data_IF_277664600644
#
_entry.id   IF_277664600644
#
_cell.length_a   1.000
_cell.length_b   1.000
_cell.length_c   1.000
_cell.angle_alpha   90.00
_cell.angle_beta   90.00
_cell.angle_gamma   90.00
#
_symmetry.space_group_name_H-M   'P 1'
#
loop_
_entity.id
_entity.type
_entity.pdbx_description
1 polymer ?
#
# COMPACT_ATOMS: atom_id res chain seq x y z
N UNK A 1 28.29 0.85 -34.13
CA UNK A 1 27.58 0.64 -35.24
C UNK A 1 27.64 -0.93 -35.63
N UNK A 2 26.71 -1.55 -34.59
CA UNK A 2 26.42 -2.89 -35.47
C UNK A 2 25.79 -3.03 -36.76
N UNK A 3 26.28 -3.69 -37.46
CA UNK A 3 25.81 -4.33 -39.05
C UNK A 3 25.17 -5.34 -38.74
N UNK A 4 23.25 -4.99 -38.86
CA UNK A 4 22.63 -6.34 -38.87
C UNK A 4 22.66 -6.80 -39.75
N UNK A 5 23.78 -7.79 -40.28
CA UNK A 5 23.86 -8.24 -41.58
C UNK A 5 22.86 -9.79 -40.79
N UNK A 6 21.72 -9.78 -41.78
CA UNK A 6 20.73 -11.08 -41.57
C UNK A 6 19.81 -11.38 -40.14
N UNK A 7 20.01 -10.10 -39.44
CA UNK A 7 19.01 -9.92 -38.02
C UNK A 7 17.39 -9.31 -38.79
N UNK A 8 16.25 -10.47 -38.46
CA UNK A 8 14.54 -9.93 -37.90
C UNK A 8 15.52 -8.71 -36.98
N UNK A 9 15.13 -7.58 -37.23
CA UNK A 9 14.80 -6.99 -36.53
C UNK A 9 13.42 -6.93 -36.12
N UNK A 10 12.73 -6.83 -35.58
CA UNK A 10 11.41 -6.69 -35.24
C UNK A 10 11.49 -5.75 -34.09
N UNK A 11 10.33 -4.52 -34.50
CA UNK A 11 10.03 -3.66 -32.90
C UNK A 11 9.56 -4.29 -31.67
N UNK A 12 9.86 -5.15 -31.24
CA UNK A 12 9.99 -5.97 -30.12
C UNK A 12 10.93 -5.74 -29.27
N UNK A 13 10.93 -4.42 -28.15
CA UNK A 13 12.40 -4.09 -27.33
C UNK A 13 12.59 -5.28 -26.06
N UNK A 14 13.04 -6.95 -26.42
CA UNK A 14 13.32 -7.27 -25.50
C UNK A 14 13.86 -8.56 -25.64
N UNK A 15 13.92 -9.13 -26.93
CA UNK A 15 14.87 -10.30 -27.99
C UNK A 15 15.10 -9.99 -29.58
N UNK A 16 16.41 -10.29 -29.69
CA UNK A 16 17.03 -10.40 -30.87
C UNK A 16 17.54 -12.01 -31.01
N UNK A 17 17.48 -12.56 -32.18
CA UNK A 17 17.41 -13.42 -32.82
C UNK A 17 18.99 -13.20 -33.30
N UNK A 18 20.08 -13.58 -33.16
CA UNK A 18 20.81 -13.89 -33.47
C UNK A 18 21.28 -15.37 -34.56
N UNK A 19 21.80 -15.21 -35.77
CA UNK A 19 22.26 -16.25 -36.78
C UNK A 19 23.90 -16.46 -36.73
N UNK A 20 24.67 -16.97 -36.34
CA UNK A 20 26.17 -16.73 -36.71
C UNK A 20 26.09 -16.98 -37.87
N UNK A 21 27.06 -16.13 -38.36
CA UNK A 21 27.15 -16.29 -39.73
C UNK A 21 28.77 -16.55 -40.41
N UNK A 22 29.43 -17.65 -39.09
CA UNK A 22 30.54 -18.25 -39.31
C UNK A 22 30.01 -19.59 -40.18
N UNK A 23 29.40 -19.72 -41.79
CA UNK A 23 29.16 -21.05 -42.13
C UNK A 23 29.35 -21.73 -41.96
N UNK A 24 28.88 -22.43 -40.29
CA UNK A 24 28.50 -23.61 -39.68
C UNK A 24 26.97 -23.18 -39.19
N UNK A 25 26.00 -23.12 -40.35
CA UNK A 25 24.47 -23.51 -39.79
C UNK A 25 24.06 -24.73 -38.54
N UNK A 26 24.21 -24.72 -37.25
CA UNK A 26 24.08 -26.02 -36.22
C UNK A 26 22.87 -25.44 -36.08
N UNK A 27 21.97 -24.23 -36.22
CA UNK A 27 19.98 -24.60 -35.86
C UNK A 27 19.63 -24.16 -34.62
N UNK A 28 21.08 -23.44 -33.84
CA UNK A 28 20.97 -23.13 -32.55
C UNK A 28 20.34 -21.44 -32.87
N UNK A 29 19.81 -21.30 -32.28
CA UNK A 29 19.32 -19.74 -32.14
C UNK A 29 18.79 -19.73 -30.59
N UNK A 30 20.39 -18.59 -30.54
CA UNK A 30 20.95 -17.80 -29.30
C UNK A 30 19.28 -16.46 -28.67
N UNK A 31 19.01 -16.57 -28.09
CA UNK A 31 18.35 -15.70 -27.38
C UNK A 31 18.93 -14.88 -26.83
N UNK A 32 19.55 -13.54 -26.90
CA UNK A 32 20.36 -12.70 -25.94
C UNK A 32 19.33 -12.04 -24.94
N UNK A 33 19.23 -12.84 -23.74
CA UNK A 33 18.39 -11.68 -22.93
C UNK A 33 19.40 -10.36 -23.03
N UNK A 34 19.18 -9.43 -23.08
CA UNK A 34 19.42 -8.41 -22.30
C UNK A 34 18.97 -7.89 -20.82
N UNK A 35 20.13 -7.76 -20.29
CA UNK A 35 20.12 -7.04 -18.87
C UNK A 35 19.58 -5.78 -18.79
N UNK A 36 17.81 -5.15 -18.41
CA UNK A 36 17.37 -4.31 -18.47
C UNK A 36 19.09 -3.05 -17.30
N UNK A 37 18.80 -1.83 -18.57
CA UNK A 37 19.66 -0.62 -17.94
C UNK A 37 19.01 -0.35 -16.62
N UNK A 38 18.08 -0.22 -15.71
CA UNK A 38 16.97 0.25 -15.19
C UNK A 38 15.81 -0.62 -14.69
N UNK A 39 15.91 -0.81 -13.49
CA UNK A 39 14.31 -1.17 -13.09
C UNK A 39 13.65 -0.43 -12.36
N UNK A 40 11.93 -0.44 -12.61
CA UNK A 40 11.36 0.52 -11.92
C UNK A 40 10.30 -0.51 -11.57
N UNK A 41 10.30 -0.38 -9.91
CA UNK A 41 9.38 -1.43 -8.58
C UNK A 41 8.54 -0.42 -8.30
N UNK A 42 7.25 -1.01 -8.01
CA UNK A 42 6.38 -0.39 -7.10
C UNK A 42 6.33 -2.19 -5.89
N UNK A 43 6.04 -1.84 -5.23
CA UNK A 43 5.60 -3.10 -3.58
C UNK A 43 4.63 -4.06 -4.35
N UNK A 44 5.15 -5.09 -4.36
CA UNK A 44 3.87 -6.04 -4.94
C UNK A 44 3.67 -7.33 -3.95
N UNK A 45 4.33 -7.14 -2.76
CA UNK A 45 4.77 -8.24 -1.32
C UNK A 45 3.55 -8.17 -0.72
N UNK A 46 2.87 -7.26 -0.42
CA UNK A 46 1.81 -7.05 0.27
C UNK A 46 1.89 -6.23 1.19
N UNK A 47 3.34 -5.95 1.54
CA UNK A 47 4.34 -4.79 2.83
C UNK A 47 3.04 -3.44 2.41
N UNK A 48 2.55 -3.24 1.35
CA UNK A 48 1.95 -1.49 1.66
C UNK A 48 0.64 -1.99 2.15
N UNK A 49 -0.05 -1.60 3.17
CA UNK A 49 -1.22 -1.77 3.98
C UNK A 49 -2.00 -0.71 4.21
N UNK A 50 -3.26 -0.28 3.90
CA UNK A 50 -4.01 0.96 4.48
C UNK A 50 -5.26 0.39 5.21
N UNK A 51 -5.94 0.91 6.21
CA UNK A 51 -7.08 1.16 6.31
C UNK A 51 -7.60 1.91 5.52
N UNK A 52 -9.26 1.60 5.01
CA UNK A 52 -10.13 1.66 3.87
C UNK A 52 -10.33 3.63 4.29
N UNK A 53 -10.65 4.74 3.86
CA UNK A 53 -10.71 5.71 4.42
C UNK A 53 -8.99 6.83 4.74
N UNK A 54 -8.26 5.87 4.66
CA UNK A 54 -7.09 6.61 5.54
C UNK A 54 -6.24 6.64 3.70
N UNK A 55 -5.25 7.83 3.83
CA UNK A 55 -3.94 7.93 3.03
C UNK A 55 -2.69 6.77 3.53
N UNK A 56 -2.61 6.62 2.08
CA UNK A 56 -1.27 5.50 2.19
C UNK A 56 -0.02 6.07 1.28
N UNK A 57 0.97 5.70 1.65
CA UNK A 57 2.71 6.21 1.15
C UNK A 57 3.05 5.13 0.30
N UNK A 58 3.43 5.14 -1.35
CA UNK A 58 3.36 4.01 -1.80
C UNK A 58 4.80 4.26 -2.97
N UNK A 59 6.06 3.51 -2.05
CA UNK A 59 7.52 4.06 -2.86
C UNK A 59 7.58 3.46 -3.83
N UNK A 60 8.40 4.17 -5.16
CA UNK A 60 8.40 3.96 -6.54
C UNK A 60 10.28 3.79 -6.00
N UNK A 61 10.62 2.57 -5.98
CA UNK A 61 12.26 2.24 -6.15
C UNK A 61 12.86 2.15 -7.55
N UNK A 62 13.58 2.78 -7.89
CA UNK A 62 14.64 2.65 -8.78
C UNK A 62 16.24 2.43 -9.15
N UNK A 63 16.32 1.32 -9.36
CA UNK A 63 17.68 0.52 -9.22
C UNK A 63 18.31 0.34 -10.80
N UNK A 64 19.05 1.08 -10.98
CA UNK A 64 20.40 1.13 -12.20
C UNK A 64 21.26 -0.36 -12.16
N UNK A 65 21.36 -0.91 -13.08
CA UNK A 65 21.76 -2.22 -13.18
C UNK A 65 23.94 -2.07 -13.49
N UNK A 66 24.50 -2.49 -13.46
CA UNK A 66 25.29 -2.89 -13.99
C UNK A 66 25.57 -3.32 -15.05
N UNK A 67 26.44 -2.10 -15.79
CA UNK A 67 26.86 -2.27 -17.01
C UNK A 67 27.78 -3.59 -17.27
N UNK A 68 27.30 -3.93 -18.01
CA UNK A 68 28.50 -5.70 -18.52
C UNK A 68 29.66 -5.38 -19.00
N UNK A 69 29.89 -4.47 -19.22
CA UNK A 69 31.29 -4.14 -19.98
C UNK A 69 31.98 -3.38 -19.16
N UNK A 70 31.44 -2.12 -18.81
CA UNK A 70 32.57 -1.43 -18.20
C UNK A 70 32.31 -1.83 -16.54
N UNK A 71 31.36 -2.36 -16.04
CA UNK A 71 31.49 -2.85 -14.48
C UNK A 71 31.05 -2.06 -13.97
N UNK A 72 30.93 -0.36 -14.10
CA UNK A 72 30.29 0.47 -13.50
C UNK A 72 28.44 0.35 -13.59
N UNK A 73 27.96 1.10 -12.45
CA UNK A 73 26.87 1.76 -12.37
C UNK A 73 26.06 2.36 -13.57
N UNK A 74 24.81 1.95 -14.14
CA UNK A 74 24.37 3.25 -15.32
C UNK A 74 24.19 4.19 -14.80
N UNK A 75 24.06 5.73 -15.10
CA UNK A 75 23.87 6.31 -14.66
C UNK A 75 22.44 7.19 -15.30
N UNK A 76 21.73 7.31 -14.31
CA UNK A 76 20.14 7.86 -14.88
C UNK A 76 20.43 9.09 -14.58
N UNK A 77 20.11 10.05 -15.95
CA UNK A 77 19.62 11.30 -15.75
C UNK A 77 18.41 11.74 -16.15
N UNK A 78 17.50 10.90 -16.06
CA UNK A 78 15.77 11.19 -16.30
C UNK A 78 15.09 10.43 -16.57
N UNK A 79 14.05 9.73 -16.49
CA UNK A 79 13.18 8.92 -16.39
C UNK A 79 11.61 9.46 -16.26
N UNK A 80 10.79 8.67 -17.29
CA UNK A 80 9.23 8.79 -17.59
C UNK A 80 8.33 7.45 -17.19
N UNK A 81 7.60 7.54 -16.83
CA UNK A 81 6.24 6.34 -16.79
C UNK A 81 5.01 6.64 -16.33
N UNK A 82 4.48 5.66 -16.62
CA UNK A 82 2.59 5.67 -16.42
C UNK A 82 2.21 4.69 -15.32
N UNK A 83 1.46 4.74 -14.41
CA UNK A 83 1.16 4.20 -13.25
C UNK A 83 -0.54 4.47 -13.68
N UNK A 84 -1.53 3.40 -13.78
CA UNK A 84 -2.54 3.22 -14.06
C UNK A 84 -3.69 2.82 -12.53
N UNK A 85 -4.34 2.97 -11.96
CA UNK A 85 -5.38 2.35 -11.14
C UNK A 85 -6.35 2.31 -11.12
N UNK A 86 -7.38 1.91 -10.48
CA UNK A 86 -8.99 1.67 -9.89
C UNK A 86 -9.63 2.86 -9.13
N UNK A 87 -10.04 4.02 -9.83
CA UNK A 87 -10.24 4.96 -9.49
C UNK A 87 -11.51 4.94 -8.23
N UNK A 88 -12.31 3.65 -8.10
CA UNK A 88 -13.44 3.30 -7.43
C UNK A 88 -12.29 2.94 -6.18
N UNK A 89 -10.88 2.06 -5.86
CA UNK A 89 -10.36 2.05 -4.81
C UNK A 89 -8.96 3.00 -4.23
N UNK A 90 -8.96 3.72 -5.14
CA UNK A 90 -7.78 4.84 -4.57
C UNK A 90 -8.68 5.86 -5.66
N UNK A 91 -7.67 7.43 -4.82
CA UNK A 91 -7.35 8.09 -5.17
C UNK A 91 -5.72 9.01 -4.95
N UNK A 92 -5.96 9.32 -5.94
CA UNK A 92 -4.32 9.79 -6.07
C UNK A 92 -4.36 11.56 -5.45
N UNK A 93 -3.38 11.57 -4.91
CA UNK A 93 -3.25 12.95 -4.08
C UNK A 93 -1.99 13.41 -4.65
N UNK A 94 -0.93 12.92 -4.19
CA UNK A 94 0.44 13.53 -4.89
C UNK A 94 1.47 12.75 -4.99
N UNK A 95 3.01 13.24 -5.64
CA UNK A 95 3.88 12.34 -6.07
C UNK A 95 5.24 13.23 -5.43
N UNK A 96 5.87 12.57 -4.25
CA UNK A 96 6.59 13.62 -3.76
C UNK A 96 8.22 12.61 -4.00
N UNK A 97 9.12 13.86 -4.69
CA UNK A 97 10.43 13.56 -5.35
C UNK A 97 11.31 13.92 -4.27
N UNK A 98 11.63 13.80 -2.64
CA UNK A 98 12.90 14.05 -1.66
C UNK A 98 14.13 13.63 -1.84
N UNK A 99 13.88 12.47 -2.59
CA UNK A 99 15.10 11.64 -2.44
C UNK A 99 15.84 11.30 -4.06
N UNK A 100 15.25 11.89 -4.78
CA UNK A 100 16.23 12.28 -6.21
C UNK A 100 17.62 13.45 -5.67
N UNK A 101 18.46 12.98 -6.53
CA UNK A 101 19.51 13.65 -6.26
C UNK A 101 19.51 15.19 -6.94
N UNK A 102 19.86 15.82 -6.72
CA UNK A 102 20.20 17.41 -7.14
C UNK A 102 18.98 18.02 -7.86
N UNK A 103 19.22 19.16 -8.52
CA UNK A 103 17.72 20.03 -8.73
C UNK A 103 17.03 19.19 -10.33
N UNK A 104 16.65 18.11 -10.08
CA UNK A 104 15.83 17.61 -10.80
C UNK A 104 14.45 18.26 -11.33
N UNK A 105 13.89 18.33 -12.79
CA UNK A 105 12.59 18.98 -12.97
C UNK A 105 11.73 17.93 -13.22
N UNK A 106 10.55 18.14 -12.75
CA UNK A 106 9.49 17.16 -12.54
C UNK A 106 8.34 17.80 -13.09
N UNK A 107 7.33 16.98 -14.42
CA UNK A 107 6.54 17.25 -14.05
C UNK A 107 5.15 15.70 -14.35
N UNK A 108 4.03 16.29 -13.32
CA UNK A 108 2.90 15.32 -12.89
C UNK A 108 1.61 15.50 -13.90
N UNK A 109 0.87 14.43 -14.05
CA UNK A 109 -0.75 14.67 -14.91
C UNK A 109 -1.01 13.53 -13.97
N UNK A 110 -2.55 13.69 -14.09
CA UNK A 110 -4.00 12.82 -13.87
C UNK A 110 -4.60 12.82 -15.01
N UNK A 111 -4.63 11.77 -15.48
CA UNK A 111 -6.08 11.71 -16.08
C UNK A 111 -7.07 11.75 -16.01
N UNK A 112 -8.36 12.14 -17.03
CA UNK A 112 -9.93 11.84 -16.59
C UNK A 112 -9.83 10.23 -15.99
N UNK A 113 -10.92 9.66 -15.87
CA UNK A 113 -11.41 8.77 -15.27
C UNK A 113 -11.84 7.93 -16.67
N UNK A 114 -10.93 6.93 -17.15
CA UNK A 114 -11.48 6.49 -18.41
C UNK A 114 -12.99 5.62 -18.41
N UNK A 115 -13.63 4.81 -19.69
CA UNK A 115 -14.15 4.21 -19.49
C UNK A 115 -14.72 2.92 -18.90
N UNK A 116 -13.83 2.33 -18.15
CA UNK A 116 -13.07 1.32 -17.33
C UNK A 116 -13.11 1.48 -16.08
N UNK A 117 -13.50 2.71 -15.93
CA UNK A 117 -13.20 3.63 -13.98
C UNK A 117 -11.64 3.35 -13.59
N UNK A 118 -11.11 3.40 -14.42
CA UNK A 118 -9.27 3.91 -14.14
C UNK A 118 -8.94 4.87 -14.11
N UNK A 119 -7.75 5.22 -14.12
CA UNK A 119 -7.09 6.67 -13.75
C UNK A 119 -5.63 6.25 -14.25
N UNK A 120 -5.22 7.18 -14.74
CA UNK A 120 -3.60 7.17 -15.05
C UNK A 120 -2.69 8.60 -14.80
N UNK A 121 -1.57 8.11 -13.93
CA UNK A 121 -0.87 9.29 -13.80
C UNK A 121 0.64 8.98 -14.33
N UNK A 122 0.67 10.28 -14.78
CA UNK A 122 2.17 10.63 -16.03
C UNK A 122 2.71 11.39 -15.43
N UNK A 123 4.03 10.66 -15.14
CA UNK A 123 5.11 11.34 -14.50
C UNK A 123 6.40 11.26 -14.95
N UNK A 124 7.20 12.48 -15.02
CA UNK A 124 8.37 12.09 -15.68
C UNK A 124 9.22 13.39 -15.11
N UNK A 125 10.58 13.12 -15.09
CA UNK A 125 11.75 13.84 -14.29
C UNK A 125 12.99 14.02 -15.04
N UNK A 126 13.80 14.57 -15.16
CA UNK A 126 14.67 14.96 -16.11
C UNK A 126 16.03 15.52 -15.27
N UNK A 127 16.98 15.59 -14.93
CA UNK A 127 18.47 16.30 -14.51
C UNK A 127 18.24 17.62 -15.32
N UNK A 128 18.34 18.58 -14.24
CA UNK A 128 18.17 20.05 -15.25
C UNK A 128 19.42 20.81 -14.75
N UNK A 129 20.42 20.30 -14.81
CA UNK A 129 21.74 21.07 -14.30
C UNK A 129 22.87 22.16 -16.00
N UNK A 130 23.01 22.94 -16.06
CA UNK A 130 23.44 23.42 -17.37
C UNK A 130 24.76 23.10 -17.10
N UNK A 131 25.36 22.27 -18.38
CA UNK A 131 26.48 21.94 -18.81
C UNK A 131 27.31 20.83 -17.81
N UNK A 132 27.37 19.59 -18.18
CA UNK A 132 28.57 19.10 -16.68
C UNK A 132 27.55 18.93 -15.36
N UNK A 133 26.69 18.31 -15.61
CA UNK A 133 25.97 17.99 -13.40
C UNK A 133 27.47 17.27 -12.90
N UNK A 134 27.72 17.55 -11.79
CA UNK A 134 28.05 16.67 -11.07
C UNK A 134 27.76 15.15 -11.39
N UNK A 135 28.49 14.19 -10.99
CA UNK A 135 28.47 12.61 -10.81
C UNK A 135 27.45 12.27 -9.76
N UNK A 136 26.92 12.75 -8.68
CA UNK A 136 26.46 12.81 -7.14
C UNK A 136 24.66 13.50 -7.65
N UNK A 137 24.67 13.89 -9.15
CA UNK A 137 23.35 14.70 -9.74
C UNK A 137 22.95 13.37 -10.54
N UNK A 138 23.24 12.24 -10.84
CA UNK A 138 22.91 10.84 -11.29
C UNK A 138 22.09 10.18 -9.86
N UNK A 139 21.52 9.26 -10.64
CA UNK A 139 21.14 8.26 -9.72
C UNK A 139 22.01 7.06 -10.39
N UNK A 140 22.73 6.15 -9.42
CA UNK A 140 24.04 5.23 -9.84
C UNK A 140 23.36 4.64 -8.44
N UNK A 141 22.98 4.36 -7.66
CA UNK A 141 22.61 3.57 -6.47
C UNK A 141 20.84 3.39 -6.61
N UNK A 142 20.54 1.93 -6.03
CA UNK A 142 18.92 1.90 -5.79
C UNK A 142 18.30 2.93 -4.59
N UNK A 143 17.52 3.59 -5.30
CA UNK A 143 16.69 4.97 -4.42
C UNK A 143 15.89 4.49 -4.80
N UNK A 144 14.86 4.99 -3.13
CA UNK A 144 13.16 5.58 -2.92
C UNK A 144 13.31 6.89 -4.29
N UNK A 145 12.95 6.61 -5.61
CA UNK A 145 13.50 7.73 -6.18
C UNK A 145 11.81 8.80 -6.11
N UNK A 146 10.54 8.15 -5.69
CA UNK A 146 9.02 8.71 -5.47
C UNK A 146 8.87 7.94 -4.87
N UNK A 147 7.88 8.93 -3.99
CA UNK A 147 6.64 8.54 -2.87
C UNK A 147 5.32 8.54 -3.87
N UNK A 148 4.24 7.99 -4.51
CA UNK A 148 3.28 8.25 -4.52
C UNK A 148 1.97 8.37 -3.36
N UNK A 149 1.71 8.91 -3.11
CA UNK A 149 0.50 9.57 -2.11
C UNK A 149 -1.19 9.07 -2.50
N UNK A 150 -1.71 8.39 -2.12
CA UNK A 150 -3.33 7.95 -2.58
C UNK A 150 -3.56 8.13 -0.70
N UNK A 151 -5.15 8.18 -1.66
CA UNK A 151 -6.25 8.07 -0.25
C UNK A 151 -6.99 7.24 -0.82
N UNK A 152 -7.41 5.95 0.05
CA UNK A 152 -7.70 4.72 0.00
C UNK A 152 -9.31 4.96 0.01
N UNK A 153 -10.19 4.76 -1.17
CA UNK A 153 -11.85 5.29 -1.25
C UNK A 153 -12.62 3.91 -0.62
N UNK A 154 -14.00 4.23 -0.67
CA UNK A 154 -14.81 3.74 0.32
C UNK A 154 -15.79 2.88 -1.07
N UNK A 155 -15.19 1.40 -1.09
CA UNK A 155 -16.29 0.62 -2.23
C UNK A 155 -17.15 -0.51 -1.11
N UNK A 156 -18.55 0.70 -1.92
CA UNK A 156 -20.02 0.62 -0.71
C UNK A 156 -19.93 -1.17 -0.67
N UNK A 157 -19.85 -1.92 -1.92
CA UNK A 157 -20.17 -3.13 -2.31
C UNK A 157 -19.24 -4.45 -2.11
N UNK A 158 -18.11 -4.11 -1.14
CA UNK A 158 -17.17 -5.24 -1.02
C UNK A 158 -17.44 -5.75 -0.06
N UNK A 159 -17.69 -6.99 0.16
CA UNK A 159 -17.99 -7.77 1.27
C UNK A 159 -16.65 -8.97 1.53
N UNK A 160 -15.39 -7.97 1.09
CA UNK A 160 -14.08 -8.73 1.37
C UNK A 160 -13.44 -8.04 2.76
N UNK A 161 -12.59 -8.76 3.55
CA UNK A 161 -12.29 -7.95 4.84
C UNK A 161 -10.67 -7.17 3.80
N UNK A 162 -10.25 -7.91 3.00
CA UNK A 162 -9.46 -7.09 2.87
C UNK A 162 -9.18 -7.11 0.58
N UNK A 163 -8.60 -6.06 0.49
CA UNK A 163 -8.96 -5.88 -1.00
C UNK A 163 -7.84 -5.07 -1.27
N UNK A 164 -6.93 -5.95 -2.72
CA UNK A 164 -6.08 -5.40 -3.39
C UNK A 164 -6.18 -4.53 -4.60
N UNK A 165 -5.89 -3.78 -4.09
CA UNK A 165 -5.58 -2.05 -5.05
C UNK A 165 -4.50 -2.81 -6.06
N UNK A 166 -4.26 -2.73 -7.74
CA UNK A 166 -3.30 -2.82 -8.51
C UNK A 166 -2.76 -1.69 -8.80
N UNK A 167 -1.97 -1.00 -8.62
CA UNK A 167 -0.82 0.05 -9.67
C UNK A 167 0.13 -0.48 -10.65
N UNK A 168 -0.49 -0.38 -11.91
CA UNK A 168 0.27 -0.84 -13.03
C UNK A 168 0.88 -0.27 -13.94
N UNK A 169 2.18 -0.58 -14.35
CA UNK A 169 2.63 0.21 -15.31
C UNK A 169 1.96 0.34 -16.59
N UNK A 170 1.71 1.01 -17.49
CA UNK A 170 1.39 1.51 -18.83
C UNK A 170 1.84 2.08 -19.63
N UNK A 171 1.32 2.25 -20.67
CA UNK A 171 1.67 3.16 -22.01
C UNK A 171 2.92 3.11 -22.01
N UNK A 172 4.04 4.42 -21.92
CA UNK A 172 5.32 5.01 -22.05
C UNK A 172 6.18 4.85 -21.15
N UNK A 173 7.15 4.63 -21.02
CA UNK A 173 8.44 4.47 -19.99
C UNK A 173 9.39 4.12 -20.76
N UNK A 174 10.45 5.21 -20.43
CA UNK A 174 11.27 5.96 -20.46
C UNK A 174 12.42 5.87 -19.79
N UNK A 175 13.74 5.65 -19.69
CA UNK A 175 14.92 6.44 -19.07
C UNK A 175 16.27 6.54 -19.92
N UNK A 176 17.02 7.90 -19.94
CA UNK A 176 17.96 8.58 -20.28
C UNK A 176 19.14 8.60 -19.21
N UNK A 177 20.21 8.35 -20.04
CA UNK A 177 21.56 8.20 -19.40
C UNK A 177 22.36 9.63 -19.35
N UNK A 178 23.11 10.52 -18.71
CA UNK A 178 23.76 12.26 -18.91
C UNK A 178 24.03 12.19 -20.73
N UNK A 179 24.30 11.12 -21.70
CA UNK A 179 24.37 11.75 -23.01
C UNK A 179 23.42 12.03 -23.91
N UNK A 180 22.49 11.57 -22.97
CA UNK A 180 21.16 11.31 -24.07
C UNK A 180 20.61 10.27 -24.33
N UNK A 181 21.15 8.84 -24.64
CA UNK A 181 21.13 8.05 -24.93
C UNK A 181 19.97 7.03 -24.49
N UNK A 182 18.64 6.21 -24.99
CA UNK A 182 18.02 5.98 -24.25
C UNK A 182 18.55 4.60 -23.28
N UNK A 183 17.92 4.05 -22.44
CA UNK A 183 18.55 3.09 -21.27
C UNK A 183 16.74 2.11 -21.54
N UNK A 184 17.12 0.68 -21.41
CA UNK A 184 16.37 -0.10 -21.25
C UNK A 184 15.58 -0.14 -20.13
N UNK A 185 14.84 -0.15 -19.83
CA UNK A 185 14.13 -0.35 -18.78
C UNK A 185 12.98 -1.58 -18.53
N UNK A 186 13.16 -1.65 -17.15
CA UNK A 186 12.31 -3.06 -16.98
C UNK A 186 11.13 -2.16 -15.49
N UNK A 187 9.87 -2.97 -15.45
CA UNK A 187 8.83 -2.30 -14.85
C UNK A 187 7.99 -3.25 -13.71
N UNK A 188 8.10 -3.31 -12.90
CA UNK A 188 7.61 -3.99 -12.14
C UNK A 188 6.28 -3.69 -11.49
N UNK A 189 4.78 -3.65 -11.44
CA UNK A 189 3.63 -3.16 -11.02
C UNK A 189 3.35 -3.54 -9.56
N UNK A 190 2.83 -3.24 -9.12
CA UNK A 190 2.69 -3.11 -7.08
C UNK A 190 0.82 -3.38 -6.72
N UNK A 191 0.87 -3.33 -5.73
CA UNK A 191 -0.49 -3.59 -5.44
C UNK A 191 -0.32 -2.71 -4.12
N UNK A 192 -1.22 -2.35 -3.44
CA UNK A 192 -1.98 -1.62 -1.80
C UNK A 192 -3.46 -2.87 -1.69
N UNK A 193 -3.05 -3.21 -0.28
CA UNK A 193 -3.89 -3.90 0.25
C UNK A 193 -4.62 -3.39 1.02
N UNK A 194 -5.89 -2.96 1.05
CA UNK A 194 -7.05 -2.30 1.86
C UNK A 194 -7.84 -2.74 2.53
N UNK A 195 -7.54 -2.68 4.16
CA UNK A 195 -8.50 -3.38 4.92
C UNK A 195 -9.97 -2.58 5.07
N UNK A 196 -10.78 -3.34 4.54
CA UNK A 196 -12.25 -2.84 4.62
C UNK A 196 -12.82 -2.94 6.52
N UNK A 197 -13.11 -1.71 6.99
CA UNK A 197 -12.99 -1.55 8.09
C UNK A 197 -14.53 -1.73 8.32
N UNK A 198 -15.15 -2.03 7.61
CA UNK A 198 -16.84 -2.34 7.81
C UNK A 198 -16.90 -3.85 7.37
N UNK A 199 -15.80 -4.09 7.28
CA UNK A 199 -16.43 -6.07 7.00
C UNK A 199 -16.83 -6.85 7.98
N UNK A 200 -17.12 -6.55 9.36
CA UNK A 200 -18.07 -6.84 10.29
C UNK A 200 -19.24 -7.06 9.82
N UNK A 201 -19.35 -5.96 9.20
CA UNK A 201 -21.09 -5.21 9.03
C UNK A 201 -21.11 -5.37 7.57
N UNK A 202 -21.14 -6.31 6.62
CA UNK A 202 -21.16 -6.83 5.79
C UNK A 202 -20.29 -5.91 4.59
N UNK A 203 -19.83 -5.16 4.92
CA UNK A 203 -19.06 -4.47 3.78
C UNK A 203 -18.99 -3.18 3.60
N UNK A 204 -20.52 -2.54 4.23
CA UNK A 204 -21.29 -1.28 4.26
C UNK A 204 -20.90 -0.32 5.28
N UNK A 205 -20.72 0.64 5.66
CA UNK A 205 -21.03 1.73 6.51
C UNK A 205 -22.43 1.43 7.23
N UNK A 206 -22.40 0.99 8.76
CA UNK A 206 -23.47 0.95 9.20
C UNK A 206 -24.72 2.10 9.60
N UNK A 207 -25.76 2.06 9.83
CA UNK A 207 -26.48 3.34 9.30
C UNK A 207 -26.89 3.69 11.03
N UNK A 208 -26.79 3.21 11.47
CA UNK A 208 -26.89 2.88 12.99
C UNK A 208 -25.40 2.58 14.06
N UNK A 209 -25.71 2.70 15.37
CA UNK A 209 -24.36 2.83 16.04
C UNK A 209 -24.63 1.42 16.12
N UNK A 210 -23.12 0.82 15.89
CA UNK A 210 -23.23 -0.55 16.24
C UNK A 210 -21.94 -1.18 17.15
N UNK A 211 -21.70 -2.13 17.99
CA UNK A 211 -20.68 -2.64 18.38
C UNK A 211 -20.35 -4.36 17.55
N UNK A 212 -19.11 -3.81 16.69
CA UNK A 212 -18.54 -4.81 15.80
C UNK A 212 -18.41 -6.41 16.41
N UNK A 213 -17.02 -6.14 16.99
CA UNK A 213 -15.86 -6.82 17.41
C UNK A 213 -15.45 -6.86 18.98
N UNK A 214 -15.44 -7.75 19.27
CA UNK A 214 -14.28 -7.59 20.53
C UNK A 214 -13.33 -9.15 20.32
N UNK A 215 -11.99 -8.61 19.69
CA UNK A 215 -11.18 -9.59 19.30
C UNK A 215 -9.41 -9.27 20.31
N UNK A 216 -8.86 -10.22 20.57
CA UNK A 216 -9.23 -12.07 20.25
C UNK A 216 -10.32 -12.57 20.63
N UNK A 217 -11.30 -13.26 19.90
CA UNK A 217 -12.49 -14.05 20.69
C UNK A 217 -12.40 -15.87 20.36
N UNK A 218 -12.02 -16.64 21.53
CA UNK A 218 -11.88 -16.30 22.25
C UNK A 218 -10.58 -15.68 22.40
N UNK A 219 -10.38 -14.86 23.60
CA UNK A 219 -9.20 -14.09 24.21
C UNK A 219 -7.96 -15.26 25.06
N UNK A 220 -6.37 -15.75 25.02
CA UNK A 220 -5.59 -16.40 25.57
C UNK A 220 -4.45 -15.73 25.52
N UNK A 221 -4.35 -15.67 27.46
CA UNK A 221 -3.50 -15.15 28.32
C UNK A 221 -2.08 -15.22 27.70
N UNK A 222 -2.02 -16.72 27.31
CA UNK A 222 -0.62 -17.37 26.42
C UNK A 222 -0.45 -17.11 25.26
N UNK A 223 -1.62 -16.89 24.42
CA UNK A 223 -1.05 -16.88 22.76
C UNK A 223 -1.65 -14.71 22.14
N UNK A 224 -1.98 -14.08 23.09
CA UNK A 224 -2.25 -12.94 22.94
C UNK A 224 -1.70 -11.44 23.59
N UNK A 225 -1.16 -10.70 22.94
CA UNK A 225 -0.87 -9.61 23.83
C UNK A 225 -1.53 -8.82 24.72
N UNK A 226 -3.09 -8.46 23.71
CA UNK A 226 -4.15 -7.51 23.83
C UNK A 226 -5.52 -8.20 23.52
N UNK A 227 -6.08 -6.86 24.35
CA UNK A 227 -8.00 -7.56 23.74
C UNK A 227 -8.53 -6.50 23.53
N UNK A 228 -9.24 -6.11 22.37
CA UNK A 228 -9.92 -5.18 21.31
C UNK A 228 -10.94 -5.39 21.59
N UNK A 229 -11.44 -4.33 21.49
CA UNK A 229 -13.14 -3.97 21.21
C UNK A 229 -13.32 -2.73 20.08
N UNK A 230 -14.30 -2.99 18.99
CA UNK A 230 -14.44 -2.41 17.90
C UNK A 230 -15.75 -1.56 18.01
N UNK A 231 -16.34 -0.53 17.58
CA UNK A 231 -17.54 0.10 17.34
C UNK A 231 -17.75 1.12 16.15
N UNK A 232 -19.04 1.57 15.83
CA UNK A 232 -18.95 2.30 14.70
C UNK A 232 -20.52 3.12 15.59
N UNK A 233 -19.93 4.45 15.19
CA UNK A 233 -20.80 5.82 15.83
C UNK A 233 -21.30 6.30 14.80
N UNK A 234 -23.21 6.30 14.80
CA UNK A 234 -23.28 6.77 13.22
C UNK A 234 -23.23 8.00 13.26
N UNK A 235 -23.20 8.86 14.68
CA UNK A 235 -22.97 10.39 14.56
C UNK A 235 -21.96 10.89 15.81
N UNK A 236 -21.61 11.73 16.41
CA UNK A 236 -20.98 12.29 17.64
C UNK A 236 -21.52 12.51 18.62
N UNK A 237 -21.57 11.38 19.11
CA UNK A 237 -22.01 11.61 20.49
C UNK A 237 -21.82 10.91 21.57
N UNK A 238 -22.08 10.83 23.03
CA UNK A 238 -21.90 10.29 24.30
C UNK A 238 -22.01 8.79 24.06
N UNK A 239 -21.05 7.75 24.71
CA UNK A 239 -21.17 6.59 24.44
C UNK A 239 -20.57 5.41 25.75
N UNK A 240 -21.29 4.88 26.46
CA UNK A 240 -20.51 4.46 27.48
C UNK A 240 -20.89 2.72 27.23
N UNK A 241 -19.38 2.18 27.56
CA UNK A 241 -19.13 0.92 27.05
C UNK A 241 -18.58 -0.14 28.36
N UNK A 242 -19.93 -1.19 29.05
CA UNK A 242 -18.92 -1.68 30.25
C UNK A 242 -19.22 -3.36 30.11
N UNK A 243 -18.28 -3.53 30.78
CA UNK A 243 -18.05 -5.06 31.17
C UNK A 243 -19.49 -6.11 32.01
N UNK A 244 -19.93 -7.35 31.59
CA UNK A 244 -20.70 -7.85 32.84
C UNK A 244 -20.23 -9.33 32.17
N UNK A 245 -20.65 -10.05 33.66
CA UNK A 245 -20.64 -11.38 33.48
C UNK A 245 -21.65 -12.04 33.01
N UNK A 246 -21.63 -13.39 33.06
CA UNK A 246 -23.02 -14.18 32.33
C UNK A 246 -24.36 -14.16 33.80
N UNK A 247 -23.86 -13.52 35.23
CA UNK A 247 -25.16 -13.31 35.65
C UNK A 247 -25.48 -12.08 35.99
N UNK A 248 -24.85 -11.26 34.95
CA UNK A 248 -25.38 -10.01 35.03
C UNK A 248 -25.00 -8.90 36.03
N UNK A 249 -23.80 -9.03 36.45
CA UNK A 249 -23.21 -7.86 37.06
C UNK A 249 -22.10 -7.75 36.48
N UNK A 250 -21.76 -6.36 36.69
CA UNK A 250 -21.05 -5.15 36.11
C UNK A 250 -20.53 -5.28 36.34
N UNK A 251 -19.32 -5.59 35.67
CA UNK A 251 -17.47 -5.57 36.03
C UNK A 251 -16.47 -4.45 35.77
N UNK A 252 -17.03 -3.59 35.28
CA UNK A 252 -16.08 -2.39 35.12
C UNK A 252 -17.16 -1.55 33.62
N UNK A 253 -16.54 -0.25 33.35
CA UNK A 253 -16.94 0.54 32.26
C UNK A 253 -15.40 1.12 31.89
N UNK A 254 -15.80 0.58 30.84
CA UNK A 254 -14.18 0.93 29.81
C UNK A 254 -13.96 2.24 29.77
N UNK A 255 -15.56 2.67 28.53
CA UNK A 255 -15.56 3.70 28.18
C UNK A 255 -16.85 4.73 28.54
N UNK A 256 -16.53 6.22 29.02
CA UNK A 256 -17.74 6.92 28.92
C UNK A 256 -17.57 8.77 28.49
N UNK A 257 -17.67 8.62 27.38
CA UNK A 257 -17.07 9.70 26.80
C UNK A 257 -18.06 10.28 25.67
N UNK A 258 -17.89 11.37 25.32
CA UNK A 258 -18.06 11.76 23.80
C UNK A 258 -17.36 11.31 22.75
N UNK A 259 -18.03 10.24 21.54
CA UNK A 259 -16.70 10.14 20.85
C UNK A 259 -17.36 10.71 19.46
N UNK A 260 -16.67 11.09 18.61
CA UNK A 260 -17.26 11.68 17.10
C UNK A 260 -17.66 10.48 16.17
N UNK A 261 -18.32 10.33 15.04
CA UNK A 261 -18.80 10.09 14.03
C UNK A 261 -17.92 8.68 13.92
N UNK A 262 -18.23 7.53 13.02
CA UNK A 262 -17.13 6.86 12.75
C UNK A 262 -17.02 5.65 13.24
N UNK A 263 -15.94 4.91 13.09
CA UNK A 263 -15.27 3.51 13.57
C UNK A 263 -14.22 3.92 14.60
N UNK A 264 -14.75 3.32 15.98
CA UNK A 264 -13.20 3.62 17.03
C UNK A 264 -13.02 2.11 17.33
N UNK A 265 -11.84 2.04 17.68
CA UNK A 265 -11.41 0.68 18.08
C UNK A 265 -10.13 0.65 19.15
N UNK A 266 -10.36 0.58 20.15
CA UNK A 266 -9.85 0.41 21.84
C UNK A 266 -9.07 -0.56 22.22
N UNK A 267 -7.72 -0.70 22.90
CA UNK A 267 -7.31 -1.75 22.93
C UNK A 267 -7.23 -1.65 24.65
N UNK A 268 -7.81 -2.79 25.19
CA UNK A 268 -8.42 -2.82 26.65
C UNK A 268 -7.22 -2.24 27.53
N UNK A 269 -5.65 -2.67 27.41
CA UNK A 269 -4.50 -2.29 27.92
C UNK A 269 -4.42 -0.61 28.04
N UNK A 270 -5.36 0.21 27.24
CA UNK A 270 -4.87 1.79 26.96
C UNK A 270 -6.23 2.51 28.18
N UNK A 271 -6.97 1.87 28.87
CA UNK A 271 -7.74 2.13 29.65
C UNK A 271 -7.66 2.04 30.55
N UNK A 272 -6.78 2.53 31.66
CA UNK A 272 -5.89 2.56 32.59
C UNK A 272 -7.22 2.45 33.84
N UNK A 273 -8.30 3.21 33.79
CA UNK A 273 -9.01 3.47 34.95
C UNK A 273 -10.40 2.63 34.86
N UNK A 274 -10.21 1.79 33.98
CA UNK A 274 -12.18 1.09 33.40
C UNK A 274 -12.80 0.59 34.36
N UNK A 275 -11.72 -0.15 35.69
CA UNK A 275 -12.41 -0.34 36.53
C UNK A 275 -12.19 -0.17 37.93
N UNK A 276 -11.99 1.55 38.12
CA UNK A 276 -12.00 1.71 39.75
C UNK A 276 -10.07 1.81 39.78
N UNK A 277 -9.90 2.63 41.08
CA UNK A 277 -8.75 2.38 41.55
C UNK A 277 -8.69 0.67 42.19
N UNK A 278 -7.88 0.36 41.92
CA UNK A 278 -7.43 -1.41 41.94
C UNK A 278 -7.74 -2.38 41.06
N UNK A 279 -8.38 -2.47 39.99
CA UNK A 279 -8.42 -3.28 39.42
C UNK A 279 -7.23 -3.27 37.93
N UNK A 280 -6.58 -4.09 38.33
CA UNK A 280 -5.41 -4.35 37.11
C UNK A 280 -5.55 -4.36 35.52
N UNK A 281 -7.15 -4.10 35.25
CA UNK A 281 -7.25 -4.18 33.92
C UNK A 281 -7.69 -5.89 33.45
N UNK A 282 -8.07 -6.32 31.78
CA UNK A 282 -8.74 -7.67 31.69
C UNK A 282 -7.50 -8.73 32.23
N UNK A 283 -6.40 -8.52 32.63
CA UNK A 283 -5.73 -9.53 33.26
C UNK A 283 -5.81 -10.06 34.57
N UNK A 284 -7.08 -9.30 35.10
CA UNK A 284 -8.09 -9.43 36.43
C UNK A 284 -8.71 -10.25 36.75
N UNK A 285 -9.75 -10.24 35.00
CA UNK A 285 -11.11 -11.55 34.80
C UNK A 285 -10.31 -12.88 34.26
N UNK A 286 -11.26 -13.40 35.28
CA UNK A 286 -11.09 -14.84 35.57
C UNK A 286 -11.56 -15.48 33.97
N UNK A 287 -11.58 -16.88 33.64
CA UNK A 287 -11.28 -17.68 32.77
C UNK A 287 -13.04 -17.64 32.56
N UNK A 288 -13.57 -16.97 31.65
CA UNK A 288 -15.23 -17.57 31.75
C UNK A 288 -15.67 -16.21 30.22
N UNK A 289 -17.00 -16.30 30.44
CA UNK A 289 -18.19 -15.78 29.43
C UNK A 289 -18.36 -14.58 30.18
N UNK A 290 -18.35 -13.16 28.57
CA UNK A 290 -18.26 -12.25 29.23
C UNK A 290 -19.24 -11.30 27.72
N UNK A 291 -19.92 -10.15 28.57
CA UNK A 291 -20.62 -9.09 27.50
C UNK A 291 -20.21 -7.61 27.54
N UNK A 292 -19.75 -7.63 26.47
CA UNK A 292 -19.43 -5.73 26.36
C UNK A 292 -20.80 -5.55 26.27
N UNK A 293 -21.12 -4.38 26.87
CA UNK A 293 -22.31 -3.88 26.20
C UNK A 293 -21.98 -2.56 25.99
N UNK A 294 -22.37 -1.99 24.97
CA UNK A 294 -22.27 -0.12 24.40
C UNK A 294 -23.82 0.57 24.64
N UNK A 295 -23.53 1.34 24.98
CA UNK A 295 -24.95 1.93 25.13
C UNK A 295 -24.77 3.51 24.74
N UNK A 296 -25.84 3.97 24.04
CA UNK A 296 -25.63 5.60 23.27
C UNK A 296 -26.82 6.19 24.25
N UNK A 297 -27.67 7.29 23.52
CA UNK A 297 -28.66 8.03 24.04
C UNK A 297 -29.79 7.07 23.43
N UNK A 298 -29.69 6.38 22.42
CA UNK A 298 -31.19 5.92 21.96
C UNK A 298 -31.09 3.95 21.94
N UNK A 299 -29.89 4.07 22.34
CA UNK A 299 -29.65 2.36 21.80
C UNK A 299 -28.89 1.45 22.76
N UNK A 300 -28.84 0.44 23.17
CA UNK A 300 -28.43 -0.47 23.81
C UNK A 300 -27.39 -1.65 22.72
N UNK A 301 -26.39 -2.23 22.52
CA UNK A 301 -25.52 -2.70 21.57
C UNK A 301 -24.75 -4.04 22.59
N UNK A 302 -24.40 -5.42 22.22
CA UNK A 302 -23.90 -6.27 23.46
C UNK A 302 -23.34 -7.25 22.31
N UNK A 303 -21.91 -7.63 22.64
CA UNK A 303 -21.40 -8.68 22.15
C UNK A 303 -20.49 -9.41 23.65
N UNK A 304 -20.64 -11.10 23.24
CA UNK A 304 -20.17 -11.64 23.85
C UNK A 304 -18.58 -12.10 23.33
N UNK A 305 -17.89 -12.19 24.54
CA UNK A 305 -16.53 -12.23 24.38
C UNK A 305 -15.95 -13.20 25.48
N UNK A 306 -15.13 -14.16 25.31
CA UNK A 306 -14.93 -15.66 26.26
C UNK A 306 -13.23 -15.08 26.42
N UNK A 307 -12.82 -15.34 27.62
CA UNK A 307 -11.65 -15.22 28.76
C UNK A 307 -11.32 -16.84 28.73
N UNK A 308 -9.86 -17.24 28.22
CA UNK A 308 -9.01 -18.64 28.58
C UNK A 308 -7.69 -18.02 29.27
N UNK A 309 -7.87 -18.38 30.53
CA UNK A 309 -6.22 -18.38 30.98
C UNK A 309 -6.17 -19.71 31.24
#
# INVERSE_FOLDING_TARGET
>A
EQDCVNATCDDAPSAWTYTNTNNEYDGSSRTMITTPDVRLSLPDDGSVKVQMGNQVVVPLTITPTIDEFTGEPTKIAGFEFEVRFDSNQLQFIDAQTGLLPGPWMTYLNESEVDDSGYKTISFGTLENSPNNAPEDYYITDEIIGLELVFNSTLNENNNQEWTEADLQFVGKANAGNPNGDDLLMERQSGKINIWNKYWAFGGGQPSEDEMTYVFPNPYKDDEHSSLNFQFYMNETGQVSISIYNVNGQKVGTLLDEVVNDGMHTYTFSDLPDAFGEGFGGYQELESGVYLFVMETEDRIKSKKFTIIK
#
